data_IF_415595630073
#
_entry.id   IF_415595630073
#
_cell.length_a   1.000
_cell.length_b   1.000
_cell.length_c   1.000
_cell.angle_alpha   90.00
_cell.angle_beta   90.00
_cell.angle_gamma   90.00
#
_symmetry.space_group_name_H-M   'P 1'
#
loop_
_entity.id
_entity.type
_entity.pdbx_description
1 polymer ?
#
# COMPACT_ATOMS: atom_id res chain seq x y z
N UNK A 1 6.14 -53.45 -34.62
CA UNK A 1 6.25 -51.70 -35.09
C UNK A 1 5.86 -51.04 -34.38
N UNK A 2 5.63 -51.73 -32.49
CA UNK A 2 5.38 -50.55 -31.99
C UNK A 2 6.31 -49.76 -31.13
N UNK A 3 7.78 -50.17 -31.60
CA UNK A 3 8.93 -49.82 -31.01
C UNK A 3 9.09 -48.34 -31.50
N UNK A 4 9.07 -47.95 -32.93
CA UNK A 4 9.61 -46.47 -33.43
C UNK A 4 8.74 -45.63 -32.75
N UNK A 5 7.82 -46.30 -32.38
CA UNK A 5 6.70 -44.79 -31.80
C UNK A 5 6.60 -44.54 -30.44
N UNK A 6 7.32 -44.96 -30.29
CA UNK A 6 8.00 -45.13 -28.22
C UNK A 6 8.79 -44.02 -28.20
N UNK A 7 10.24 -44.22 -29.56
CA UNK A 7 11.40 -43.35 -29.52
C UNK A 7 11.34 -42.39 -30.05
N UNK A 8 10.03 -41.85 -30.70
CA UNK A 8 9.87 -40.37 -31.75
C UNK A 8 9.14 -40.02 -30.54
N UNK A 9 8.50 -40.09 -29.40
CA UNK A 9 7.78 -39.63 -28.81
C UNK A 9 9.13 -39.50 -27.52
N UNK A 10 9.81 -39.99 -27.12
CA UNK A 10 10.95 -39.67 -25.95
C UNK A 10 11.67 -38.50 -26.69
N UNK A 11 12.27 -39.26 -27.71
CA UNK A 11 13.16 -37.58 -28.48
C UNK A 11 12.67 -36.48 -28.74
N UNK A 12 11.36 -36.59 -28.94
CA UNK A 12 10.15 -35.09 -29.32
C UNK A 12 10.48 -34.46 -28.18
N UNK A 13 10.29 -35.14 -26.39
CA UNK A 13 10.22 -34.65 -25.26
C UNK A 13 11.10 -33.69 -25.32
N UNK A 14 12.34 -34.87 -25.31
CA UNK A 14 13.47 -34.19 -24.94
C UNK A 14 14.00 -32.80 -25.84
N UNK A 15 13.56 -33.02 -26.69
CA UNK A 15 14.07 -31.75 -27.83
C UNK A 15 13.17 -30.44 -27.51
N UNK A 16 12.16 -30.66 -27.04
CA UNK A 16 11.01 -29.77 -26.73
C UNK A 16 11.46 -28.89 -25.27
N UNK A 17 11.87 -29.66 -24.18
CA UNK A 17 12.44 -29.99 -23.13
C UNK A 17 14.03 -28.74 -23.40
N UNK A 18 14.74 -29.10 -24.11
CA UNK A 18 15.58 -28.46 -24.25
C UNK A 18 15.49 -27.16 -25.58
N UNK A 19 14.77 -27.36 -25.73
CA UNK A 19 14.01 -25.68 -26.23
C UNK A 19 13.65 -24.64 -25.58
N UNK A 20 12.49 -25.24 -24.48
CA UNK A 20 12.55 -24.19 -23.36
C UNK A 20 13.53 -23.66 -22.79
N UNK A 21 14.63 -24.82 -22.44
CA UNK A 21 15.60 -24.40 -21.33
C UNK A 21 16.77 -23.26 -22.62
N UNK A 22 16.81 -23.45 -23.82
CA UNK A 22 17.98 -22.29 -24.81
C UNK A 22 16.74 -21.44 -24.18
N UNK A 23 15.62 -21.46 -24.59
CA UNK A 23 14.56 -20.38 -24.90
C UNK A 23 15.04 -19.23 -23.57
N UNK A 24 14.91 -19.89 -22.51
CA UNK A 24 14.81 -19.22 -21.35
C UNK A 24 16.57 -18.85 -21.10
N UNK A 25 17.62 -19.27 -21.19
CA UNK A 25 18.90 -18.67 -21.14
C UNK A 25 19.12 -17.91 -22.33
N UNK A 26 17.82 -17.99 -23.35
CA UNK A 26 18.64 -16.75 -24.74
C UNK A 26 18.14 -14.94 -23.75
N UNK A 27 16.86 -15.28 -23.38
CA UNK A 27 16.02 -14.47 -22.92
C UNK A 27 17.35 -13.55 -21.44
N UNK A 28 17.66 -14.99 -21.24
CA UNK A 28 18.71 -14.39 -19.69
C UNK A 28 19.96 -13.57 -19.72
N UNK A 29 20.62 -13.85 -21.01
CA UNK A 29 21.37 -13.14 -22.13
C UNK A 29 20.94 -12.09 -22.86
N UNK A 30 19.29 -11.74 -23.22
CA UNK A 30 19.66 -10.11 -23.65
C UNK A 30 18.92 -9.11 -22.78
N UNK A 31 18.65 -9.69 -21.27
CA UNK A 31 18.39 -8.92 -20.29
C UNK A 31 19.09 -8.22 -19.52
N UNK A 32 20.51 -8.41 -20.40
CA UNK A 32 22.02 -7.62 -20.31
C UNK A 32 21.81 -6.00 -20.81
N UNK A 33 20.84 -6.09 -21.86
CA UNK A 33 20.62 -5.19 -22.23
C UNK A 33 19.76 -3.63 -21.92
N UNK A 34 18.89 -4.42 -20.91
CA UNK A 34 17.61 -3.91 -20.32
C UNK A 34 18.65 -3.63 -18.57
N UNK A 35 19.76 -2.91 -18.58
CA UNK A 35 19.83 -2.00 -17.39
C UNK A 35 19.24 -0.78 -17.27
N UNK A 36 18.07 -0.98 -16.29
CA UNK A 36 17.15 0.49 -16.61
C UNK A 36 18.45 1.59 -15.90
N UNK A 37 18.85 2.58 -16.90
CA UNK A 37 19.35 4.13 -16.30
C UNK A 37 19.65 4.02 -14.92
N UNK A 38 20.52 3.59 -14.29
CA UNK A 38 20.62 3.91 -13.07
C UNK A 38 20.13 5.55 -12.78
N UNK A 39 18.76 5.70 -11.85
CA UNK A 39 18.64 7.03 -12.18
C UNK A 39 20.21 7.59 -10.79
N UNK A 40 20.72 8.87 -11.46
CA UNK A 40 21.69 9.28 -10.69
C UNK A 40 21.05 9.67 -9.79
N UNK A 41 21.29 8.85 -8.15
CA UNK A 41 21.35 9.78 -7.10
C UNK A 41 22.23 10.74 -6.70
N UNK A 42 21.59 11.95 -7.24
CA UNK A 42 22.75 13.16 -7.19
C UNK A 42 22.56 13.26 -5.47
N UNK A 43 24.02 12.60 -5.08
CA UNK A 43 24.56 13.10 -3.85
C UNK A 43 25.05 14.17 -3.51
N UNK A 44 24.20 15.06 -2.79
CA UNK A 44 24.93 16.35 -2.46
C UNK A 44 26.01 16.39 -1.84
N UNK A 45 27.21 16.31 -2.11
CA UNK A 45 28.63 16.68 -1.58
C UNK A 45 28.13 18.06 -0.73
N UNK A 46 28.09 18.33 0.53
CA UNK A 46 28.29 19.84 0.87
C UNK A 46 29.52 19.65 1.10
N UNK A 47 30.63 20.29 0.69
CA UNK A 47 31.69 21.04 0.93
C UNK A 47 31.65 22.54 1.18
N UNK A 48 32.00 23.05 2.31
CA UNK A 48 31.79 24.46 2.51
C UNK A 48 32.72 25.30 1.67
N UNK A 49 32.14 26.15 1.27
CA UNK A 49 32.93 27.45 0.44
C UNK A 49 33.89 28.37 0.58
N UNK A 50 35.14 28.40 0.36
CA UNK A 50 35.98 29.14 -0.03
C UNK A 50 35.98 30.46 -0.40
N UNK A 51 36.18 31.42 0.01
CA UNK A 51 35.55 32.95 -0.45
C UNK A 51 36.04 33.47 -1.96
N UNK A 52 35.41 34.44 -2.69
CA UNK A 52 35.45 35.19 -3.47
C UNK A 52 36.28 35.37 -4.50
N UNK A 53 35.85 35.23 -5.91
CA UNK A 53 36.20 35.87 -6.83
C UNK A 53 35.75 35.33 -8.74
N UNK A 54 35.61 36.14 -9.73
CA UNK A 54 34.31 37.30 -9.93
C UNK A 54 33.54 36.50 -11.35
N UNK A 55 32.58 36.88 -11.44
CA UNK A 55 31.15 36.62 -12.97
C UNK A 55 31.98 37.14 -13.95
N UNK A 56 32.12 35.85 -14.86
CA UNK A 56 32.25 36.58 -16.42
C UNK A 56 31.09 35.75 -16.99
N UNK A 57 30.38 36.69 -18.23
CA UNK A 57 29.53 36.06 -18.84
C UNK A 57 29.73 36.41 -20.51
N UNK A 58 30.14 35.77 -21.60
CA UNK A 58 29.40 35.57 -23.04
C UNK A 58 28.72 34.51 -23.47
N UNK A 59 27.90 35.07 -24.23
CA UNK A 59 27.46 36.02 -25.11
C UNK A 59 26.00 34.49 -25.59
N UNK A 60 25.10 35.32 -26.38
CA UNK A 60 24.02 34.93 -27.36
C UNK A 60 24.23 34.08 -28.17
N UNK A 61 23.95 32.82 -28.66
CA UNK A 61 24.00 32.32 -30.34
C UNK A 61 23.08 31.75 -30.65
N UNK A 62 21.92 32.32 -31.36
CA UNK A 62 21.02 32.29 -32.44
C UNK A 62 21.49 31.52 -33.50
N UNK A 63 20.65 30.20 -33.49
CA UNK A 63 21.15 29.59 -34.87
C UNK A 63 19.75 29.43 -35.64
N UNK A 64 19.24 29.85 -36.65
CA UNK A 64 17.95 29.93 -37.26
C UNK A 64 17.65 28.90 -38.13
N UNK A 65 16.74 28.34 -38.23
CA UNK A 65 16.49 27.77 -39.80
C UNK A 65 16.29 25.81 -39.08
N UNK A 66 14.83 25.78 -39.92
CA UNK A 66 13.51 26.65 -40.98
C UNK A 66 12.25 25.81 -40.58
N UNK A 67 11.25 26.84 -40.30
CA UNK A 67 9.64 26.51 -40.44
C UNK A 67 9.09 25.73 -41.97
N UNK A 68 8.87 24.59 -41.63
CA UNK A 68 7.96 23.95 -42.55
C UNK A 68 6.37 23.46 -42.57
N UNK A 69 6.11 24.85 -43.80
CA UNK A 69 4.71 24.91 -43.82
C UNK A 69 3.73 24.07 -44.40
N UNK A 70 2.82 23.54 -43.59
CA UNK A 70 1.69 22.79 -43.92
C UNK A 70 2.16 21.44 -44.56
N UNK A 71 1.03 20.55 -43.95
CA UNK A 71 -0.07 19.57 -45.07
C UNK A 71 -1.19 19.48 -44.01
N UNK A 72 -2.21 20.10 -44.40
CA UNK A 72 -3.49 20.53 -43.54
C UNK A 72 -4.30 19.09 -43.98
N UNK A 73 -4.50 18.14 -42.96
CA UNK A 73 -5.39 16.90 -43.65
C UNK A 73 -6.60 17.28 -42.70
N UNK A 74 -7.68 16.80 -44.26
CA UNK A 74 -9.05 17.21 -44.58
C UNK A 74 -9.51 16.77 -42.75
N UNK A 75 -9.96 17.42 -42.02
CA UNK A 75 -11.02 17.38 -41.34
C UNK A 75 -12.24 16.85 -41.42
N UNK A 76 -12.51 15.15 -40.93
CA UNK A 76 -14.03 14.27 -41.52
C UNK A 76 -14.73 15.31 -40.16
N UNK A 77 -16.34 15.03 -41.05
CA UNK A 77 -17.48 16.17 -40.67
C UNK A 77 -18.09 15.75 -39.25
N UNK A 78 -18.55 17.45 -39.09
CA UNK A 78 -18.92 16.91 -37.63
C UNK A 78 -20.31 15.28 -37.63
N UNK A 79 -19.96 14.83 -36.28
CA UNK A 79 -20.32 13.68 -35.88
C UNK A 79 -22.19 14.48 -35.65
N UNK A 80 -23.00 14.30 -36.14
CA UNK A 80 -24.80 14.48 -35.37
C UNK A 80 -24.63 14.36 -34.23
N UNK A 81 -24.86 15.38 -33.09
CA UNK A 81 -25.17 15.33 -31.62
C UNK A 81 -26.16 14.17 -31.19
N UNK A 82 -25.94 13.47 -30.83
CA UNK A 82 -26.68 12.59 -30.03
C UNK A 82 -27.49 12.90 -29.33
N UNK A 83 -28.92 12.57 -29.22
CA UNK A 83 -29.87 13.07 -28.25
C UNK A 83 -29.28 13.18 -26.87
N UNK A 84 -30.14 14.32 -26.43
CA UNK A 84 -29.78 14.36 -24.85
C UNK A 84 -30.50 13.40 -24.14
N UNK A 85 -29.32 12.47 -23.93
CA UNK A 85 -29.92 11.79 -22.72
C UNK A 85 -30.56 12.24 -21.08
N UNK A 86 -31.78 12.21 -20.81
CA UNK A 86 -32.40 12.87 -20.04
C UNK A 86 -31.42 12.76 -18.76
N UNK A 87 -30.99 13.25 -17.83
CA UNK A 87 -30.19 13.15 -16.95
C UNK A 87 -31.66 12.68 -15.79
N UNK A 88 -31.32 11.83 -15.31
CA UNK A 88 -32.16 11.24 -13.68
C UNK A 88 -31.99 12.41 -13.32
N UNK A 89 -33.45 13.13 -12.57
CA UNK A 89 -33.37 14.30 -11.59
C UNK A 89 -32.69 13.81 -10.45
N UNK A 90 -31.65 14.67 -10.01
CA UNK A 90 -31.22 14.33 -8.66
C UNK A 90 -32.69 14.92 -7.51
N UNK A 91 -33.13 13.77 -6.76
CA UNK A 91 -34.10 14.35 -6.20
C UNK A 91 -33.38 15.37 -5.11
N UNK A 92 -33.89 15.94 -4.98
CA UNK A 92 -33.27 17.47 -3.78
C UNK A 92 -33.84 16.57 -2.92
N UNK A 93 -33.15 16.70 -1.62
CA UNK A 93 -32.84 16.05 0.24
C UNK A 93 -34.05 16.90 -0.13
N UNK A 94 -34.73 15.35 1.02
CA UNK A 94 -36.60 15.91 1.11
C UNK A 94 -36.18 16.70 2.55
N UNK A 95 -36.44 17.96 2.41
CA UNK A 95 -36.04 19.22 3.70
C UNK A 95 -37.32 18.73 4.44
N UNK A 96 -36.83 17.96 5.34
CA UNK A 96 -38.00 18.29 6.85
C UNK A 96 -38.35 19.96 7.24
N UNK A 97 -39.84 19.96 7.10
CA UNK A 97 -40.00 21.32 7.54
C UNK A 97 -39.73 21.53 9.10
N UNK A 98 -39.02 22.25 9.50
CA UNK A 98 -39.35 22.18 10.73
C UNK A 98 -39.56 23.72 11.12
N UNK A 99 -40.67 23.48 11.98
CA UNK A 99 -41.30 24.16 12.10
C UNK A 99 -40.68 25.29 13.16
N UNK A 100 -40.74 26.64 13.72
CA UNK A 100 -39.66 27.46 14.23
C UNK A 100 -40.35 26.83 15.99
N UNK A 101 -41.29 26.25 16.60
CA UNK A 101 -41.70 25.36 17.49
C UNK A 101 -40.56 24.12 17.52
N UNK A 102 -40.70 23.57 16.93
CA UNK A 102 -39.62 22.49 16.76
C UNK A 102 -38.10 22.59 16.54
N UNK A 103 -37.73 24.15 15.68
CA UNK A 103 -36.49 24.56 16.12
C UNK A 103 -36.06 24.64 17.49
N UNK A 104 -36.88 25.28 18.70
CA UNK A 104 -36.50 25.49 19.57
C UNK A 104 -36.49 24.77 20.61
N UNK A 105 -37.53 23.49 21.07
CA UNK A 105 -37.34 21.83 21.12
C UNK A 105 -36.03 21.41 20.87
N UNK A 106 -35.62 21.50 19.18
CA UNK A 106 -34.49 20.46 19.16
C UNK A 106 -33.04 21.75 19.75
N UNK A 107 -33.27 22.96 20.39
CA UNK A 107 -32.20 23.52 20.87
C UNK A 107 -31.60 23.26 22.40
N UNK A 108 -30.23 22.51 22.00
CA UNK A 108 -29.58 21.65 22.93
C UNK A 108 -28.36 22.82 23.67
N UNK A 109 -28.53 24.03 23.53
CA UNK A 109 -27.97 25.36 24.19
C UNK A 109 -28.59 25.54 26.07
N UNK A 110 -29.99 24.84 25.84
CA UNK A 110 -30.72 24.93 26.79
C UNK A 110 -30.29 23.88 27.95
N UNK A 111 -29.90 22.45 27.58
CA UNK A 111 -30.13 21.23 28.40
C UNK A 111 -28.84 21.70 28.88
N UNK A 112 -28.85 20.94 30.39
CA UNK A 112 -27.94 20.67 31.54
C UNK A 112 -26.29 20.09 30.87
N UNK A 113 -25.32 20.59 30.80
CA UNK A 113 -24.69 20.26 30.84
C UNK A 113 -23.96 18.75 31.29
N UNK A 114 -24.09 17.88 30.62
CA UNK A 114 -23.79 16.19 31.63
C UNK A 114 -22.71 16.34 32.76
N UNK A 115 -23.16 16.43 34.14
CA UNK A 115 -22.57 16.30 35.12
C UNK A 115 -22.27 15.10 34.92
N UNK A 116 -20.71 14.57 35.22
CA UNK A 116 -20.21 13.20 35.68
C UNK A 116 -21.66 11.97 36.33
N UNK A 117 -21.95 11.15 35.60
CA UNK A 117 -23.13 10.35 36.24
C UNK A 117 -22.85 10.00 37.97
N UNK A 118 -23.78 10.84 38.97
CA UNK A 118 -23.70 10.26 39.66
C UNK A 118 -23.64 8.51 40.31
N UNK A 119 -23.30 8.15 41.04
CA UNK A 119 -23.39 6.93 41.01
C UNK A 119 -24.44 6.06 41.75
N UNK A 120 -25.60 5.75 40.31
CA UNK A 120 -26.43 4.84 40.61
C UNK A 120 -27.68 5.76 39.88
N UNK A 121 -27.58 6.70 39.34
CA UNK A 121 -28.57 7.17 38.20
C UNK A 121 -29.26 5.98 37.10
N UNK A 122 -30.44 4.87 37.25
CA UNK A 122 -30.20 4.51 35.59
C UNK A 122 -30.75 4.87 34.64
N UNK A 123 -29.45 4.31 33.55
CA UNK A 123 -29.04 4.59 32.26
C UNK A 123 -30.45 4.03 31.62
N UNK A 124 -30.73 4.93 31.06
CA UNK A 124 -32.12 4.13 29.95
C UNK A 124 -31.27 4.21 28.67
N UNK A 125 -30.88 3.26 28.06
CA UNK A 125 -30.31 2.91 26.48
C UNK A 125 -28.93 2.41 26.44
N UNK A 126 -28.42 1.23 25.52
CA UNK A 126 -27.40 0.91 25.25
C UNK A 126 -26.47 2.21 25.37
N UNK A 127 -24.85 2.24 26.36
CA UNK A 127 -24.29 3.89 26.27
C UNK A 127 -23.77 3.42 24.71
N UNK A 128 -23.77 4.97 24.03
CA UNK A 128 -23.46 5.05 22.71
C UNK A 128 -21.77 4.65 23.00
N UNK A 129 -21.41 3.89 23.17
CA UNK A 129 -19.65 3.40 22.66
C UNK A 129 -19.58 4.02 21.23
N UNK A 130 -19.58 5.36 20.61
CA UNK A 130 -18.87 5.40 19.69
C UNK A 130 -17.42 4.92 18.97
N UNK A 131 -17.42 3.42 18.54
CA UNK A 131 -16.67 2.79 18.31
C UNK A 131 -16.26 3.99 16.50
N UNK A 132 -15.40 4.71 16.58
CA UNK A 132 -15.16 5.21 15.33
C UNK A 132 -14.73 4.27 14.26
N UNK A 133 -15.54 4.16 13.23
CA UNK A 133 -15.40 3.24 12.60
C UNK A 133 -13.65 3.08 11.44
N UNK A 134 -13.09 4.45 11.94
CA UNK A 134 -12.01 4.72 11.18
C UNK A 134 -10.37 4.42 12.52
N UNK A 135 -9.75 4.15 11.21
CA UNK A 135 -8.32 3.48 11.74
C UNK A 135 -7.70 4.67 12.24
N UNK A 136 -7.28 3.77 13.95
CA UNK A 136 -6.29 4.59 14.67
C UNK A 136 -4.91 4.98 13.85
N UNK A 137 -4.68 6.26 13.86
CA UNK A 137 -3.56 6.67 13.86
C UNK A 137 -2.60 6.46 14.19
N UNK A 138 -0.86 5.87 14.26
CA UNK A 138 -0.42 5.13 15.57
C UNK A 138 1.45 6.05 15.23
N UNK A 139 1.03 7.23 14.17
CA UNK A 139 2.22 7.11 13.84
C UNK A 139 2.54 8.04 12.61
N UNK A 140 4.26 8.30 12.31
CA UNK A 140 4.75 8.69 10.87
C UNK A 140 5.27 7.83 10.13
N UNK A 141 4.49 7.45 8.52
CA UNK A 141 5.65 6.46 8.21
C UNK A 141 6.50 6.92 7.62
N UNK A 142 8.12 6.57 6.74
CA UNK A 142 8.99 6.90 6.85
C UNK A 142 9.01 7.78 5.69
N UNK A 143 8.18 7.47 4.93
CA UNK A 143 7.83 8.62 3.91
C UNK A 143 6.91 10.19 4.36
N UNK A 144 6.53 10.06 5.53
CA UNK A 144 6.37 11.64 6.24
C UNK A 144 4.37 11.61 6.14
N UNK A 145 3.97 10.10 5.74
CA UNK A 145 2.97 9.87 5.46
C UNK A 145 2.29 10.08 6.73
N UNK A 146 0.56 9.63 7.14
CA UNK A 146 -0.11 9.12 8.51
C UNK A 146 0.21 7.56 8.43
N UNK A 147 0.87 7.02 9.80
CA UNK A 147 0.61 5.49 10.08
C UNK A 147 -0.15 5.51 10.63
N UNK A 148 -1.30 4.17 10.15
CA UNK A 148 -2.46 3.61 10.66
C UNK A 148 -2.34 2.19 11.29
N UNK A 149 -2.90 1.55 13.07
CA UNK A 149 -3.10 0.38 13.13
C UNK A 149 -3.44 -0.33 12.06
N UNK A 150 -2.79 -1.68 12.01
CA UNK A 150 -3.22 -2.67 11.08
C UNK A 150 -4.10 -3.27 11.68
N UNK A 151 -5.12 -3.54 11.07
CA UNK A 151 -6.20 -4.74 11.45
C UNK A 151 -6.04 -6.22 10.15
N UNK A 152 -5.97 -7.29 11.11
CA UNK A 152 -6.17 -8.14 10.31
C UNK A 152 -7.35 -8.58 9.34
N UNK A 153 -6.87 -9.09 7.69
CA UNK A 153 -7.99 -9.52 7.45
C UNK A 153 -7.98 -11.14 7.56
N UNK A 154 -6.77 -11.90 7.75
CA UNK A 154 -6.48 -12.87 8.53
C UNK A 154 -5.37 -12.89 8.87
N UNK A 155 -4.85 -13.26 10.55
CA UNK A 155 -3.56 -13.25 10.81
C UNK A 155 -2.97 -14.12 10.41
N UNK A 156 -1.78 -13.91 10.31
CA UNK A 156 -0.92 -15.26 9.90
C UNK A 156 -0.75 -16.51 10.89
N UNK A 157 -0.58 -17.63 10.85
CA UNK A 157 -0.76 -18.76 11.76
C UNK A 157 0.24 -18.61 11.92
N UNK A 158 1.27 -19.44 13.21
CA UNK A 158 2.50 -19.37 13.92
C UNK A 158 3.30 -20.59 13.15
N UNK A 159 2.49 -21.24 12.48
CA UNK A 159 3.01 -22.36 11.31
C UNK A 159 3.33 -21.80 10.23
N UNK A 160 2.33 -20.81 9.48
CA UNK A 160 3.04 -20.36 8.38
C UNK A 160 4.41 -19.40 8.66
N UNK A 161 4.68 -18.76 10.00
CA UNK A 161 5.58 -18.07 10.34
C UNK A 161 6.89 -19.00 10.44
N UNK A 162 6.63 -19.76 11.17
CA UNK A 162 7.59 -20.77 11.66
C UNK A 162 9.10 -21.25 11.00
N UNK A 163 8.81 -21.12 9.54
CA UNK A 163 10.02 -20.57 9.08
C UNK A 163 10.46 -19.83 9.04
N UNK A 164 10.12 -18.45 8.61
CA UNK A 164 10.88 -17.57 8.39
C UNK A 164 11.30 -17.14 10.31
N UNK A 165 10.61 -17.00 11.05
CA UNK A 165 10.75 -17.06 12.75
C UNK A 165 12.08 -17.89 13.13
N UNK A 166 12.46 -18.92 12.52
CA UNK A 166 13.39 -20.03 12.83
C UNK A 166 14.86 -19.16 12.63
N UNK A 167 14.95 -18.31 12.11
CA UNK A 167 16.28 -17.45 12.31
C UNK A 167 16.28 -16.32 12.88
N UNK A 168 15.20 -16.14 13.85
CA UNK A 168 15.17 -14.94 14.79
C UNK A 168 15.30 -15.55 16.57
N UNK A 169 15.76 -15.07 16.70
CA UNK A 169 16.12 -15.36 18.07
C UNK A 169 14.99 -14.43 19.28
N UNK A 170 14.57 -15.54 20.24
CA UNK A 170 13.24 -15.08 21.03
C UNK A 170 13.14 -14.88 22.67
N UNK A 171 12.51 -14.73 23.37
CA UNK A 171 11.34 -13.95 23.12
C UNK A 171 11.77 -12.68 22.55
N UNK A 172 10.98 -12.23 21.28
CA UNK A 172 11.34 -10.67 20.80
C UNK A 172 9.80 -10.50 20.00
N UNK A 173 9.83 -9.22 19.53
CA UNK A 173 9.34 -8.44 18.89
C UNK A 173 9.33 -7.92 17.35
N UNK A 174 9.12 -7.89 16.32
CA UNK A 174 9.46 -7.46 15.08
C UNK A 174 8.10 -6.01 14.64
N UNK A 175 8.98 -4.76 14.24
CA UNK A 175 7.76 -3.68 13.95
C UNK A 175 7.56 -3.16 12.72
N UNK A 176 6.95 -3.35 11.28
CA UNK A 176 7.16 -3.00 9.94
C UNK A 176 5.87 -1.89 10.22
N UNK A 177 6.18 -1.01 8.84
CA UNK A 177 5.30 -0.38 8.22
C UNK A 177 5.29 -0.66 6.42
N UNK A 178 3.61 -1.11 6.51
CA UNK A 178 3.67 -1.41 4.87
C UNK A 178 2.53 -0.61 3.91
N UNK A 179 2.63 -0.86 3.02
CA UNK A 179 1.07 0.07 2.64
C UNK A 179 0.19 -1.50 1.95
N UNK A 180 -0.76 -0.98 2.33
CA UNK A 180 -2.07 -2.02 2.10
C UNK A 180 -2.36 -1.81 0.00
N UNK A 181 -2.58 -3.05 -0.55
CA UNK A 181 -2.55 -3.07 -1.83
C UNK A 181 -4.41 -4.06 -1.62
N UNK A 182 -4.82 -3.78 -2.68
CA UNK A 182 -6.01 -4.75 -2.97
C UNK A 182 -5.98 -5.69 -2.63
N UNK A 183 -6.94 -6.81 -2.77
CA UNK A 183 -7.02 -8.31 -2.19
C UNK A 183 -6.61 -8.36 -0.77
N UNK A 184 -6.66 -7.34 0.29
CA UNK A 184 -6.30 -7.12 1.72
C UNK A 184 -4.46 -7.72 1.73
N UNK A 185 -4.01 -7.11 0.49
CA UNK A 185 -2.12 -7.67 0.35
C UNK A 185 -2.05 -6.40 0.93
N UNK A 186 -0.55 -6.76 1.26
CA UNK A 186 0.56 -5.63 1.58
C UNK A 186 1.79 -5.61 0.68
N UNK A 187 2.35 -4.33 1.09
CA UNK A 187 3.52 -4.09 -0.11
C UNK A 187 4.17 -3.02 0.32
N UNK A 188 5.89 -2.89 -0.36
CA UNK A 188 6.63 -1.34 0.33
C UNK A 188 6.93 -1.68 1.54
N UNK A 189 6.93 -3.27 2.50
CA UNK A 189 7.26 -3.05 3.33
C UNK A 189 8.58 -2.35 4.40
N UNK A 190 9.02 -2.08 5.10
CA UNK A 190 10.21 -1.59 5.55
C UNK A 190 9.84 -1.25 7.41
N UNK A 191 11.21 -1.84 7.94
CA UNK A 191 11.40 -2.36 9.19
C UNK A 191 11.35 -0.47 10.01
N UNK A 192 10.60 -0.95 10.94
CA UNK A 192 10.72 0.46 12.03
C UNK A 192 10.93 0.19 13.18
N UNK A 193 11.02 -1.10 14.15
CA UNK A 193 11.63 -1.87 15.32
C UNK A 193 11.42 -3.23 15.78
N UNK A 194 12.59 -3.55 16.27
CA UNK A 194 12.70 -4.92 16.78
C UNK A 194 13.29 -4.52 18.22
N UNK A 195 12.74 -5.87 19.21
CA UNK A 195 14.20 -6.04 20.30
C UNK A 195 15.47 -6.58 19.84
N UNK A 196 16.30 -5.92 20.46
CA UNK A 196 17.46 -5.81 20.27
C UNK A 196 18.24 -6.97 19.96
N UNK A 197 19.18 -7.21 18.40
CA UNK A 197 19.96 -8.60 18.58
C UNK A 197 18.77 -9.55 17.77
N UNK A 198 17.73 -9.64 17.83
CA UNK A 198 16.81 -10.57 17.62
C UNK A 198 16.30 -11.08 16.53
N UNK A 199 16.79 -10.50 15.34
CA UNK A 199 16.88 -10.49 13.77
C UNK A 199 15.38 -10.61 13.35
N UNK A 200 14.02 -9.87 14.02
CA UNK A 200 13.24 -10.11 13.84
C UNK A 200 12.45 -9.56 13.09
N UNK A 201 12.85 -8.07 12.50
CA UNK A 201 12.99 -7.49 11.37
C UNK A 201 12.72 -8.33 10.23
N UNK A 202 13.98 -8.53 10.05
CA UNK A 202 14.73 -9.50 8.51
C UNK A 202 13.50 -10.63 8.41
N UNK A 203 13.38 -11.45 9.67
CA UNK A 203 12.46 -12.41 9.54
C UNK A 203 10.89 -12.09 8.84
N UNK A 204 10.29 -11.25 9.56
CA UNK A 204 8.95 -10.42 9.34
C UNK A 204 8.73 -9.92 7.96
N UNK A 205 10.00 -9.43 7.60
CA UNK A 205 9.83 -8.63 6.31
C UNK A 205 9.93 -9.79 5.26
N UNK A 206 10.76 -10.73 5.69
CA UNK A 206 10.47 -12.04 4.79
C UNK A 206 9.09 -13.01 4.51
N UNK A 207 8.56 -12.37 5.97
CA UNK A 207 7.39 -13.52 5.89
C UNK A 207 6.14 -12.13 5.05
N UNK A 208 5.90 -10.83 5.09
CA UNK A 208 5.46 -9.78 4.37
C UNK A 208 4.74 -10.37 3.99
N UNK A 209 4.94 -10.99 2.59
CA UNK A 209 4.06 -11.03 1.32
C UNK A 209 3.08 -11.63 1.82
N UNK A 210 3.02 -12.92 2.87
CA UNK A 210 1.78 -13.88 3.35
C UNK A 210 0.83 -12.67 3.94
N UNK A 211 1.04 -11.70 4.27
CA UNK A 211 0.04 -10.72 5.16
C UNK A 211 -1.38 -10.39 4.80
N UNK A 212 -2.39 -10.20 5.20
CA UNK A 212 -3.50 -10.07 4.43
C UNK A 212 -3.65 -9.33 6.01
N UNK A 213 -4.26 -7.81 5.22
CA UNK A 213 -4.23 -7.00 6.32
C UNK A 213 -5.37 -6.16 6.07
N UNK A 214 -6.06 -5.70 6.38
CA UNK A 214 -7.40 -4.67 5.76
C UNK A 214 -6.66 -3.20 5.75
N UNK A 215 -7.35 -2.51 4.83
CA UNK A 215 -6.97 -1.45 4.39
C UNK A 215 -7.15 -0.18 5.36
N UNK A 216 -6.55 0.86 6.36
CA UNK A 216 -7.08 1.84 6.64
C UNK A 216 -8.52 2.40 6.60
N UNK A 217 -9.32 2.57 7.64
CA UNK A 217 -10.37 3.35 7.35
C UNK A 217 -10.61 5.05 7.53
N UNK A 218 -11.18 5.15 6.69
CA UNK A 218 -11.36 7.12 7.44
C UNK A 218 -12.54 7.63 6.47
N UNK A 219 -13.34 8.13 7.39
CA UNK A 219 -14.95 8.91 6.97
C UNK A 219 -15.47 7.32 6.38
N UNK A 220 -15.48 6.32 6.57
CA UNK A 220 -16.04 4.88 6.23
C UNK A 220 -15.50 4.53 5.43
N UNK A 221 -14.50 5.26 4.42
CA UNK A 221 -14.19 4.34 3.64
C UNK A 221 -12.90 3.92 3.21
N UNK A 222 -12.27 3.02 2.71
CA UNK A 222 -11.08 2.43 2.59
C UNK A 222 -10.00 3.11 1.74
N UNK A 223 -8.89 2.95 2.48
CA UNK A 223 -7.54 3.70 1.73
C UNK A 223 -6.84 2.93 1.42
N UNK A 224 -6.91 2.40 0.31
CA UNK A 224 -5.75 2.03 -0.63
C UNK A 224 -4.21 2.54 -0.72
N UNK A 225 -3.21 1.81 -0.33
CA UNK A 225 -1.56 2.77 -0.80
C UNK A 225 -1.14 3.60 0.56
N UNK A 226 -1.94 3.18 1.59
CA UNK A 226 -1.68 3.98 2.68
C UNK A 226 -1.39 3.23 3.70
N UNK A 227 -0.21 3.88 4.69
CA UNK A 227 0.80 3.34 5.88
C UNK A 227 0.38 2.82 7.14
N UNK A 228 -0.05 0.62 7.19
CA UNK A 228 0.18 0.07 8.15
C UNK A 228 0.99 -0.42 9.08
N UNK A 229 0.90 -0.05 10.52
CA UNK A 229 1.84 -0.78 11.33
C UNK A 229 1.43 -2.06 11.97
N UNK A 230 2.26 -2.62 11.77
CA UNK A 230 1.95 -4.34 11.94
C UNK A 230 3.29 -4.63 13.27
N UNK A 231 3.08 -5.52 13.72
CA UNK A 231 3.51 -6.22 15.13
C UNK A 231 3.57 -7.20 14.76
N UNK A 232 4.58 -8.07 15.05
CA UNK A 232 4.78 -9.24 15.34
C UNK A 232 5.43 -9.83 16.59
N UNK A 233 4.88 -11.01 17.43
CA UNK A 233 5.52 -10.95 18.69
C UNK A 233 5.56 -12.65 18.18
N UNK A 234 6.84 -12.77 18.69
CA UNK A 234 7.73 -14.34 18.42
C UNK A 234 7.71 -14.61 20.24
N UNK A 235 7.34 -16.08 20.46
CA UNK A 235 7.43 -16.61 21.80
C UNK A 235 7.90 -17.94 21.47
N UNK A 236 9.23 -18.27 22.04
CA UNK A 236 9.59 -19.41 22.14
C UNK A 236 8.70 -20.73 22.38
N UNK A 237 7.99 -21.27 22.20
CA UNK A 237 6.81 -22.36 22.56
C UNK A 237 7.94 -23.60 23.73
N UNK A 238 7.75 -23.25 24.49
CA UNK A 238 8.76 -24.91 24.90
C UNK A 238 8.09 -26.17 25.19
N UNK A 239 8.50 -27.19 24.56
CA UNK A 239 7.79 -29.07 24.78
C UNK A 239 7.62 -29.40 25.40
N UNK A 240 6.43 -29.50 26.06
CA UNK A 240 6.71 -29.87 27.27
C UNK A 240 7.14 -31.35 27.21
N UNK A 241 7.97 -31.38 28.33
CA UNK A 241 8.73 -32.78 27.96
C UNK A 241 7.90 -33.53 28.78
N UNK A 242 7.48 -34.76 27.63
CA UNK A 242 7.20 -35.82 28.29
C UNK A 242 7.81 -36.91 28.96
N UNK A 243 7.82 -36.78 30.59
CA UNK A 243 9.26 -38.10 31.01
C UNK A 243 8.34 -39.27 30.46
N UNK A 244 9.04 -40.12 30.18
CA UNK A 244 9.15 -41.76 29.83
C UNK A 244 9.30 -42.74 31.14
#
# INVERSE_FOLDING_TARGET
MRLGRRTIAIVGTLVLEALIVLAIISLGQTSKLFQPKQQVLTTVDIKEPPPDRPVDKPQTEKKDTPQKTQEVAPVPAPTQAAPPVEKPAVAAPAFIPLSPKQLEQADISSLPKATPAKPGAPAYGPAFTGNSLDSKRVGTAPDGKPLYAATWYREPTQQELAGYLSTAQGPAWGLIACKTVPEYRVEKCVGLDETDHSNMLRAVLAAAWQFRVRPPRLGGRELYGEWVRIRIDYQIRQKPSYDR
#
